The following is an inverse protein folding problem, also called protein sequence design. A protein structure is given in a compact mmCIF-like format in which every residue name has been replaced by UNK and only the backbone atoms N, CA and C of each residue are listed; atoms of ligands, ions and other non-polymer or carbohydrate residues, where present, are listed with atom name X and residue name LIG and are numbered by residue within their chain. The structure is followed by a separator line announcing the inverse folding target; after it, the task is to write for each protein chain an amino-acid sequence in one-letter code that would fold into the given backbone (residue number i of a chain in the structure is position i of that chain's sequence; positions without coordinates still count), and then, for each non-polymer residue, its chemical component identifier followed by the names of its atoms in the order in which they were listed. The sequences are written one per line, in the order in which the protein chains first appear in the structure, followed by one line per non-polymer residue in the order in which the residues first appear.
data_IF_917425878350
#
_entry.id   IF_917425878350
#
_cell.length_a   1.000
_cell.length_b   1.000
_cell.length_c   1.000
_cell.angle_alpha   90.00
_cell.angle_beta   90.00
_cell.angle_gamma   90.00
#
_symmetry.space_group_name_H-M   'P 1'
#
loop_
_entity.id
_entity.type
_entity.pdbx_description
1 polymer ?
#
# COMPACT_ATOMS: atom_id res chain seq x y z
N UNK A 1 1.97 35.27 12.69
CA UNK A 1 1.63 34.30 11.68
C UNK A 1 1.32 32.93 11.99
N UNK A 2 0.67 32.49 11.83
CA UNK A 2 -0.02 31.39 12.57
C UNK A 2 0.42 30.05 11.57
N UNK A 3 1.25 29.15 12.18
CA UNK A 3 1.45 28.13 11.57
C UNK A 3 0.66 27.26 10.67
N UNK A 4 1.09 27.28 9.28
CA UNK A 4 -0.26 26.27 8.95
C UNK A 4 -0.23 25.09 9.12
N UNK A 5 -1.23 24.39 9.32
CA UNK A 5 -1.37 23.08 9.96
C UNK A 5 -0.43 21.85 9.26
N UNK A 6 -0.36 21.02 9.78
CA UNK A 6 0.75 19.85 9.15
C UNK A 6 0.03 19.26 7.97
N UNK A 7 0.47 19.00 6.98
CA UNK A 7 0.00 18.00 5.66
C UNK A 7 -0.68 16.89 6.35
N UNK A 8 -2.24 16.89 6.45
CA UNK A 8 -2.99 15.45 6.62
C UNK A 8 -2.11 14.48 5.55
N UNK A 9 -2.15 13.35 6.06
CA UNK A 9 -1.46 11.99 5.27
C UNK A 9 -3.19 11.70 4.16
N UNK A 10 -3.25 12.09 3.40
CA UNK A 10 -4.07 11.77 2.37
C UNK A 10 -4.26 10.64 1.42
N UNK A 11 -4.66 9.31 0.94
CA UNK A 11 -5.03 8.57 0.59
C UNK A 11 -6.07 8.74 -0.78
N UNK A 12 -5.78 8.24 -1.70
CA UNK A 12 -6.70 8.22 -2.91
C UNK A 12 -7.43 7.30 -3.18
N UNK A 13 -9.00 7.32 -3.69
CA UNK A 13 -9.47 5.94 -3.78
C UNK A 13 -8.63 5.05 -2.79
N UNK A 14 -8.92 5.12 -1.58
CA UNK A 14 -8.96 3.88 -0.47
C UNK A 14 -9.76 2.33 -0.38
N UNK A 15 -10.32 2.58 -0.83
CA UNK A 15 -11.91 1.15 -1.04
C UNK A 15 -11.39 1.15 -2.34
N UNK A 16 -10.94 1.28 -3.32
CA UNK A 16 -10.98 1.01 -5.20
C UNK A 16 -12.46 0.86 -5.73
N UNK A 17 -13.38 2.29 -5.34
CA UNK A 17 -14.62 1.71 -5.75
C UNK A 17 -14.72 2.40 -7.04
N UNK A 18 -13.48 3.31 -7.53
CA UNK A 18 -13.45 3.53 -8.87
C UNK A 18 -11.92 2.87 -9.58
N UNK A 19 -12.16 1.96 -10.93
CA UNK A 19 -11.01 1.87 -11.59
C UNK A 19 -9.72 2.76 -11.66
N UNK A 20 -8.74 2.38 -10.97
CA UNK A 20 -7.67 3.28 -10.61
C UNK A 20 -6.95 3.26 -12.03
N UNK A 21 -7.12 2.09 -13.13
CA UNK A 21 -6.32 2.24 -14.32
C UNK A 21 -7.44 3.13 -15.32
N UNK A 22 -8.39 3.22 -15.40
CA UNK A 22 -9.12 3.82 -16.14
C UNK A 22 -10.02 5.18 -16.00
N UNK A 23 -9.97 5.34 -14.72
CA UNK A 23 -10.67 6.91 -14.27
C UNK A 23 -10.03 7.85 -14.88
N UNK A 24 -10.79 9.00 -14.58
CA UNK A 24 -10.83 10.13 -15.54
C UNK A 24 -10.21 11.08 -14.45
N UNK A 25 -10.43 11.23 -13.59
CA UNK A 25 -9.58 11.71 -12.50
C UNK A 25 -8.39 10.86 -12.03
N UNK A 26 -7.41 11.55 -11.36
CA UNK A 26 -6.13 10.50 -10.80
C UNK A 26 -6.59 10.21 -9.46
N UNK A 27 -7.03 8.96 -9.49
CA UNK A 27 -6.87 8.20 -8.47
C UNK A 27 -5.29 7.51 -7.56
N UNK A 28 -4.28 8.20 -7.94
CA UNK A 28 -3.13 8.42 -7.86
C UNK A 28 -2.38 6.80 -7.46
N UNK A 29 -3.03 5.66 -7.37
CA UNK A 29 -2.28 4.63 -7.63
C UNK A 29 -1.50 4.25 -8.99
N UNK A 30 -0.22 3.83 -8.63
CA UNK A 30 0.69 3.57 -9.60
C UNK A 30 0.55 1.65 -9.41
N UNK A 31 1.00 1.16 -10.83
CA UNK A 31 1.45 -0.13 -10.96
C UNK A 31 2.56 -0.27 -10.86
N UNK A 32 3.21 -1.87 -10.66
CA UNK A 32 4.28 -1.62 -10.76
C UNK A 32 4.39 -3.38 -11.00
N UNK A 33 5.25 -4.00 -12.46
CA UNK A 33 5.40 -5.18 -12.68
C UNK A 33 7.15 -5.60 -12.79
N UNK A 34 7.61 -6.28 -11.94
CA UNK A 34 9.28 -6.90 -11.82
C UNK A 34 9.65 -7.35 -12.85
N UNK A 35 8.39 -7.73 -14.07
CA UNK A 35 8.99 -8.17 -15.09
C UNK A 35 7.88 -7.80 -16.11
N UNK A 36 8.25 -7.51 -17.39
CA UNK A 36 7.10 -7.05 -18.25
C UNK A 36 6.19 -8.20 -18.85
N UNK A 37 6.64 -9.07 -18.29
CA UNK A 37 5.40 -10.70 -18.69
C UNK A 37 5.09 -11.12 -17.64
N UNK A 38 3.89 -11.65 -17.32
CA UNK A 38 3.04 -12.57 -16.38
C UNK A 38 3.06 -12.70 -15.20
N UNK A 39 3.15 -11.04 -14.78
CA UNK A 39 2.41 -10.43 -13.49
C UNK A 39 1.36 -9.22 -14.03
N UNK A 40 0.02 -9.61 -13.63
CA UNK A 40 -0.86 -8.92 -14.20
C UNK A 40 -1.84 -7.89 -12.33
N UNK A 41 -1.84 -6.73 -13.11
CA UNK A 41 -2.43 -5.49 -12.07
C UNK A 41 -3.77 -5.18 -12.50
N UNK A 42 -4.71 -5.43 -12.09
CA UNK A 42 -6.16 -4.88 -13.08
C UNK A 42 -7.37 -4.56 -11.09
N UNK A 43 -7.88 -3.42 -11.62
CA UNK A 43 -8.82 -3.57 -10.45
C UNK A 43 -10.23 -4.18 -10.37
N UNK A 44 -10.94 -5.30 -10.01
CA UNK A 44 -11.88 -6.35 -9.68
C UNK A 44 -12.95 -5.49 -9.13
N UNK A 45 -14.17 -5.54 -10.19
CA UNK A 45 -15.35 -4.81 -9.39
C UNK A 45 -16.11 -5.65 -8.61
N UNK A 46 -15.86 -6.94 -8.68
CA UNK A 46 -16.76 -8.17 -8.08
C UNK A 46 -16.44 -8.49 -6.59
N UNK A 47 -14.85 -8.14 -6.36
CA UNK A 47 -14.33 -8.71 -5.07
C UNK A 47 -14.14 -7.38 -4.43
N UNK A 48 -14.22 -7.42 -3.25
CA UNK A 48 -13.45 -6.38 -2.31
C UNK A 48 -14.44 -6.28 -0.89
N UNK A 49 -14.46 -5.57 0.03
CA UNK A 49 -14.31 -5.49 1.42
C UNK A 49 -14.39 -4.26 1.91
N UNK A 50 -15.87 -3.84 2.59
CA UNK A 50 -17.02 -3.72 2.91
C UNK A 50 -17.81 -4.10 1.56
N UNK A 51 -17.34 -3.17 0.70
CA UNK A 51 -18.05 -3.56 -0.84
C UNK A 51 -17.46 -3.82 -2.22
N UNK A 52 -17.86 -4.29 -3.42
CA UNK A 52 -17.37 -4.54 -4.06
C UNK A 52 -16.51 -3.85 -4.64
N UNK A 53 -15.37 -4.05 -5.57
CA UNK A 53 -13.92 -3.19 -5.72
C UNK A 53 -12.90 -3.66 -5.15
N UNK A 54 -11.52 -3.98 -5.90
CA UNK A 54 -10.80 -4.24 -5.11
C UNK A 54 -9.32 -4.19 -6.16
N UNK A 55 -7.86 -3.65 -5.94
CA UNK A 55 -6.82 -3.72 -6.32
C UNK A 55 -6.38 -4.90 -6.22
N UNK A 56 -6.25 -5.59 -7.04
CA UNK A 56 -5.54 -6.80 -7.66
C UNK A 56 -4.50 -7.24 -8.19
N UNK A 57 -3.50 -8.04 -7.88
CA UNK A 57 -2.65 -8.13 -8.21
C UNK A 57 -2.25 -9.99 -8.26
N UNK A 58 -1.58 -10.52 -9.44
CA UNK A 58 -1.61 -11.86 -9.81
C UNK A 58 0.16 -11.83 -10.62
N UNK A 59 -0.04 -12.93 -10.42
CA UNK A 59 1.30 -13.46 -10.59
C UNK A 59 1.10 -15.16 -11.11
N UNK A 60 1.61 -15.39 -12.11
CA UNK A 60 1.71 -17.47 -12.28
C UNK A 60 3.54 -17.51 -12.74
N UNK A 61 4.11 -16.63 -12.52
CA UNK A 61 5.81 -17.12 -12.70
C UNK A 61 6.05 -17.68 -11.57
N UNK A 62 7.74 -18.29 -11.50
CA UNK A 62 8.57 -18.77 -10.46
C UNK A 62 9.49 -17.77 -10.44
N UNK A 63 10.54 -17.79 -9.34
CA UNK A 63 11.35 -17.10 -9.10
C UNK A 63 11.08 -15.82 -7.62
N UNK A 64 11.99 -15.39 -7.30
CA UNK A 64 11.68 -13.98 -6.85
C UNK A 64 11.27 -12.90 -7.49
N UNK A 65 10.09 -12.61 -6.94
CA UNK A 65 9.66 -10.95 -7.93
C UNK A 65 8.84 -10.51 -6.99
N UNK A 66 8.68 -9.28 -7.20
CA UNK A 66 7.77 -7.85 -6.82
C UNK A 66 6.87 -7.63 -7.67
N UNK A 67 5.04 -7.97 -7.65
CA UNK A 67 4.28 -7.10 -8.20
C UNK A 67 3.51 -6.25 -7.37
N UNK A 68 2.86 -5.00 -7.55
CA UNK A 68 2.18 -4.20 -6.60
C UNK A 68 1.69 -2.58 -7.40
N UNK A 69 0.68 -2.50 -6.59
CA UNK A 69 0.09 -1.21 -6.24
C UNK A 69 0.84 -0.63 -5.74
N UNK A 70 1.36 1.03 -5.82
CA UNK A 70 1.65 2.25 -4.82
C UNK A 70 1.03 3.62 -5.08
N UNK A 71 1.65 4.04 -3.76
CA UNK A 71 0.72 5.55 -3.63
C UNK A 71 1.57 6.54 -2.82
N UNK A 72 2.10 7.38 -3.51
CA UNK A 72 2.34 8.40 -2.75
C UNK A 72 1.35 9.25 -2.22
N UNK A 73 2.15 9.24 -0.27
CA UNK A 73 1.25 10.22 0.59
C UNK A 73 2.15 11.40 0.50
N UNK A 74 1.64 12.73 1.28
CA UNK A 74 2.28 13.57 2.55
C UNK A 74 2.64 12.70 3.42
N UNK A 75 3.35 13.00 4.38
CA UNK A 75 3.43 12.22 5.83
C UNK A 75 3.96 13.21 6.78
N UNK A 76 3.81 14.16 7.41
CA UNK A 76 4.30 14.59 8.61
C UNK A 76 5.20 13.62 9.94
N UNK A 77 5.93 14.12 10.48
CA UNK A 77 6.65 13.05 11.46
C UNK A 77 5.19 13.18 12.67
N UNK A 78 5.32 11.66 13.71
CA UNK A 78 4.39 11.38 14.31
C UNK A 78 3.71 9.90 14.10
N UNK A 79 2.98 9.30 15.40
CA UNK A 79 2.34 8.78 15.16
C UNK A 79 1.39 8.12 14.29
N UNK A 80 1.54 7.10 13.09
CA UNK A 80 0.34 7.14 12.42
C UNK A 80 0.43 5.26 12.76
N UNK A 81 -0.80 4.89 12.12
CA UNK A 81 -1.47 3.36 11.32
C UNK A 81 -1.73 3.34 10.30
N UNK A 82 -1.13 2.60 9.53
CA UNK A 82 -1.96 2.34 8.03
C UNK A 82 -2.59 0.94 8.03
N UNK A 83 -3.41 0.60 7.35
CA UNK A 83 -4.07 -0.19 7.27
C UNK A 83 -4.93 -0.91 6.08
N UNK A 84 -4.70 -2.13 5.78
CA UNK A 84 -5.76 -2.51 4.43
C UNK A 84 -6.37 -3.75 4.81
N UNK A 85 -7.08 -3.76 3.91
CA UNK A 85 -8.02 -5.61 3.75
C UNK A 85 -7.50 -6.30 2.45
N UNK A 86 -7.09 -7.49 2.62
CA UNK A 86 -6.02 -7.96 1.57
C UNK A 86 -7.47 -9.52 1.82
N UNK A 87 -7.82 -9.81 1.02
CA UNK A 87 -8.31 -11.31 0.42
C UNK A 87 -6.39 -12.12 -0.35
N UNK A 88 -5.96 -13.14 0.13
CA UNK A 88 -4.98 -14.23 -0.37
C UNK A 88 -5.49 -15.06 -0.95
N UNK A 89 -4.68 -15.34 -2.04
CA UNK A 89 -4.94 -16.77 -2.82
C UNK A 89 -3.57 -17.22 -3.43
N UNK A 90 -2.98 -17.61 -2.50
CA UNK A 90 -1.47 -18.13 -3.14
C UNK A 90 -1.42 -19.06 -3.16
N UNK A 91 -0.08 -19.36 -4.26
CA UNK A 91 0.75 -20.72 -4.16
C UNK A 91 1.96 -20.42 -2.96
N UNK A 92 2.15 -21.93 -2.86
CA UNK A 92 3.74 -21.70 -2.14
C UNK A 92 4.56 -20.60 -2.26
N UNK A 93 5.33 -20.18 -1.03
CA UNK A 93 6.23 -18.97 -1.32
C UNK A 93 6.18 -17.88 -1.79
N UNK A 94 4.96 -17.11 -2.03
CA UNK A 94 4.08 -16.45 -2.07
C UNK A 94 3.59 -15.73 -0.95
N UNK A 95 3.31 -14.56 -0.81
CA UNK A 95 2.78 -13.65 0.18
C UNK A 95 1.94 -12.50 -0.34
N UNK A 96 1.04 -11.85 0.23
CA UNK A 96 0.47 -10.51 0.28
C UNK A 96 1.26 -9.68 1.03
N UNK A 97 1.62 -8.12 1.07
CA UNK A 97 2.53 -7.88 1.52
C UNK A 97 1.69 -5.87 1.92
N UNK A 98 1.67 -5.52 2.92
CA UNK A 98 1.18 -4.13 2.90
C UNK A 98 2.62 -3.46 3.60
N UNK A 99 3.50 -3.21 2.95
CA UNK A 99 4.56 -1.68 2.83
C UNK A 99 4.18 -0.63 2.70
N UNK A 100 4.99 0.21 3.80
CA UNK A 100 5.33 1.76 4.02
C UNK A 100 6.91 2.20 3.42
N UNK A 101 7.26 2.95 3.27
CA UNK A 101 8.78 3.91 2.68
C UNK A 101 8.18 5.34 3.32
N UNK A 102 8.69 5.57 5.23
CA UNK A 102 8.41 6.63 4.81
C UNK A 102 10.36 7.83 4.58
N UNK A 103 9.90 8.85 3.63
CA UNK A 103 11.07 9.52 3.24
C UNK A 103 10.81 10.67 3.79
N UNK A 104 12.52 11.55 3.46
CA UNK A 104 13.07 12.91 4.07
C UNK A 104 12.30 14.05 2.91
N UNK A 105 11.99 13.49 2.28
CA UNK A 105 11.38 14.24 0.98
C UNK A 105 9.66 14.57 1.01
N UNK A 106 9.70 16.08 0.53
CA UNK A 106 7.70 16.14 0.25
C UNK A 106 6.96 15.64 -0.25
N UNK A 107 7.92 14.70 -1.26
CA UNK A 107 7.28 13.68 -3.09
C UNK A 107 8.27 12.40 -2.52
N UNK A 108 7.98 11.42 -2.68
CA UNK A 108 8.33 10.36 -3.52
C UNK A 108 8.87 10.42 -5.13
N UNK A 109 9.80 10.63 -5.06
CA UNK A 109 11.01 10.94 -6.19
C UNK A 109 11.66 9.57 -5.39
N UNK A 110 13.01 9.36 -6.86
CA UNK A 110 13.98 8.63 -6.77
C UNK A 110 15.40 9.47 -6.35
N UNK A 111 15.47 10.48 -5.55
CA UNK A 111 16.42 11.82 -4.98
C UNK A 111 15.68 11.30 -3.21
N UNK A 112 14.94 10.43 -3.15
CA UNK A 112 14.29 10.88 -1.15
C UNK A 112 14.91 9.90 -0.69
N UNK A 113 15.03 9.88 0.61
CA UNK A 113 16.17 9.31 1.02
C UNK A 113 14.63 7.94 1.95
N UNK A 114 15.25 6.91 1.89
CA UNK A 114 14.26 6.00 2.79
C UNK A 114 15.17 6.54 4.70
N UNK A 115 13.52 7.00 5.24
CA UNK A 115 14.32 6.46 6.72
C UNK A 115 13.75 5.57 7.41
N UNK A 116 12.51 5.41 6.98
CA UNK A 116 12.24 4.15 7.78
C UNK A 116 11.09 3.14 6.70
N UNK A 117 11.25 1.84 6.95
CA UNK A 117 10.84 0.64 6.35
C UNK A 117 10.04 0.17 7.43
N UNK A 118 8.33 -0.30 6.83
CA UNK A 118 7.99 -1.35 7.97
C UNK A 118 7.00 -1.91 6.78
N UNK A 119 6.85 -3.71 7.27
CA UNK A 119 5.87 -4.08 6.09
C UNK A 119 4.99 -5.05 6.95
N UNK A 120 4.13 -5.62 6.79
CA UNK A 120 3.47 -6.94 7.30
C UNK A 120 2.81 -7.57 6.42
N UNK A 121 2.87 -9.05 6.51
CA UNK A 121 2.26 -10.09 5.61
C UNK A 121 1.23 -10.52 5.68
N UNK A 122 0.28 -11.77 4.70
CA UNK A 122 -0.83 -11.91 5.04
C UNK A 122 -0.54 -13.50 5.99
N UNK A 123 -1.45 -13.74 7.04
CA UNK A 123 -1.25 -15.08 7.50
C UNK A 123 -2.12 -15.85 7.31
N UNK A 124 -3.36 -15.64 6.90
CA UNK A 124 -4.06 -16.77 5.81
C UNK A 124 -4.03 -16.82 4.76
N UNK A 125 -4.48 -18.33 3.89
CA UNK A 125 -4.84 -17.75 2.41
C UNK A 125 -5.73 -18.66 2.28
N UNK A 126 -6.40 -18.36 2.13
CA UNK A 126 -8.06 -18.96 2.65
C UNK A 126 -9.33 -18.00 1.61
N UNK A 127 -8.96 -17.37 0.61
CA UNK A 127 -9.61 -16.01 -0.37
C UNK A 127 -10.62 -15.56 0.64
N UNK A 128 -10.59 -15.18 2.21
CA UNK A 128 -11.37 -14.58 2.97
C UNK A 128 -10.30 -13.42 2.62
N UNK A 129 -11.16 -12.13 3.30
CA UNK A 129 -9.95 -10.68 3.79
C UNK A 129 -9.86 -10.87 5.23
N UNK A 130 -8.43 -10.72 5.58
CA UNK A 130 -7.73 -10.07 6.61
C UNK A 130 -7.34 -9.11 6.79
N UNK A 131 -7.22 -7.93 7.99
CA UNK A 131 -6.82 -6.95 8.02
C UNK A 131 -5.70 -6.68 8.30
N UNK A 132 -4.24 -6.28 7.12
CA UNK A 132 -3.07 -6.13 7.30
C UNK A 132 -2.80 -4.78 7.87
N UNK A 133 -2.37 -4.12 9.42
CA UNK A 133 -1.41 -3.49 9.79
C UNK A 133 -0.59 -3.22 10.08
N UNK A 134 0.58 -1.84 9.91
CA UNK A 134 1.55 -1.02 10.10
C UNK A 134 1.15 -0.03 11.14
N UNK A 135 1.32 -0.18 12.96
CA UNK A 135 1.36 0.96 13.17
C UNK A 135 3.37 1.67 13.98
N UNK A 136 3.51 2.77 13.40
CA UNK A 136 5.05 3.28 13.38
C UNK A 136 4.74 4.75 13.84
N UNK A 137 6.06 5.15 14.44
CA UNK A 137 5.76 6.33 14.34
C UNK A 137 6.92 6.93 13.39
N UNK A 138 6.75 8.01 12.20
CA UNK A 138 7.68 9.00 11.21
C UNK A 138 8.30 9.41 11.81
N UNK A 139 9.54 9.16 11.33
CA UNK A 139 11.12 10.15 11.89
C UNK A 139 10.55 11.58 11.86
N UNK A 140 11.58 12.03 12.40
CA UNK A 140 12.32 13.98 12.78
C UNK A 140 12.55 13.93 10.87
N UNK A 141 11.98 14.73 9.96
CA UNK A 141 12.24 15.18 8.92
C UNK A 141 11.35 14.60 7.87
N UNK A 142 10.50 13.48 8.65
CA UNK A 142 9.64 13.15 7.44
C UNK A 142 8.70 14.11 6.27
N UNK A 143 8.58 13.53 5.28
CA UNK A 143 8.01 14.50 4.05
C UNK A 143 6.93 14.27 3.84
N UNK A 144 7.07 12.55 3.11
CA UNK A 144 6.30 11.32 2.17
C UNK A 144 6.29 10.33 2.85
N UNK A 145 5.41 9.74 2.56
CA UNK A 145 5.31 8.00 2.66
C UNK A 145 5.33 7.16 1.26
N UNK A 146 5.80 6.17 0.66
CA UNK A 146 5.57 4.89 0.22
C UNK A 146 4.76 3.81 0.72
N UNK A 147 3.25 3.96 -0.28
CA UNK A 147 2.47 3.26 0.69
C UNK A 147 2.35 1.76 -0.62
N UNK A 148 2.96 0.86 -0.37
CA UNK A 148 2.77 -0.24 -1.46
C UNK A 148 1.61 -1.92 -1.06
N UNK A 149 1.17 -2.18 -1.75
CA UNK A 149 0.37 -3.09 -1.53
C UNK A 149 1.08 -4.32 -2.82
N UNK A 150 1.69 -5.17 -1.92
CA UNK A 150 2.44 -6.16 -2.79
C UNK A 150 2.02 -7.45 -2.93
N UNK A 151 2.31 -8.26 -4.06
CA UNK A 151 2.02 -9.86 -3.86
C UNK A 151 3.57 -9.91 -4.12
N UNK A 152 4.40 -10.92 -3.16
CA UNK A 152 5.40 -11.09 -3.29
C UNK A 152 5.74 -12.46 -3.40
N UNK A 153 7.11 -12.91 -3.77
CA UNK A 153 7.24 -14.56 -4.39
C UNK A 153 8.39 -14.16 -4.15
N UNK A 154 9.04 -15.54 -3.18
CA UNK A 154 10.32 -15.86 -2.85
C UNK A 154 11.14 -16.82 -3.70
N UNK A 155 12.55 -16.91 -4.08
CA UNK A 155 13.24 -17.21 -4.69
C UNK A 155 12.49 -18.88 -5.41
N UNK A 156 12.06 -19.48 -4.05
CA UNK A 156 11.53 -21.00 -4.06
C UNK A 156 9.96 -21.38 -4.31
N UNK A 157 9.45 -19.83 -5.40
CA UNK A 157 8.05 -20.27 -5.71
C UNK A 157 7.49 -21.01 -6.82
N UNK A 158 6.85 -21.93 -7.21
CA UNK A 158 7.13 -22.26 -8.45
C UNK A 158 6.09 -21.80 -9.46
N UNK A 159 5.54 -22.48 -10.85
CA UNK A 159 4.80 -21.45 -11.38
C UNK A 159 3.70 -21.97 -10.76
N UNK A 160 2.64 -21.11 -10.99
CA UNK A 160 1.07 -21.10 -10.42
C UNK A 160 0.42 -20.59 -10.40
N UNK A 161 -1.02 -20.04 -10.83
CA UNK A 161 -1.39 -18.87 -10.18
C UNK A 161 -1.70 -18.62 -8.61
N UNK A 162 -1.19 -17.27 -8.41
CA UNK A 162 -1.79 -16.28 -7.38
C UNK A 162 -1.96 -15.09 -7.47
N UNK A 163 -2.63 -14.87 -6.27
CA UNK A 163 -3.00 -13.38 -6.54
C UNK A 163 -3.53 -12.71 -4.81
N UNK A 164 -3.73 -11.35 -4.82
CA UNK A 164 -3.84 -10.68 -3.45
C UNK A 164 -4.76 -9.75 -4.23
N UNK A 165 -6.18 -9.83 -3.13
CA UNK A 165 -7.19 -8.15 -3.48
C UNK A 165 -6.56 -7.56 -2.49
N UNK A 166 -6.60 -6.32 -2.92
CA UNK A 166 -6.60 -5.39 -1.43
C UNK A 166 -7.59 -4.17 -2.19
N UNK A 167 -8.27 -4.09 -1.02
CA UNK A 167 -8.60 -3.29 -0.36
C UNK A 167 -9.17 -2.58 0.88
N UNK A 168 -9.86 -1.28 1.26
CA UNK A 168 -9.64 -0.42 2.07
C UNK A 168 -8.83 0.31 3.14
N UNK A 169 -7.79 0.76 2.38
CA UNK A 169 -6.48 1.44 2.75
C UNK A 169 -6.97 2.31 3.79
N UNK A 170 -6.54 2.47 5.04
CA UNK A 170 -7.03 3.24 5.86
C UNK A 170 -5.86 3.95 6.44
N UNK A 171 -5.87 5.25 6.83
CA UNK A 171 -4.61 5.78 6.90
C UNK A 171 -5.28 6.50 8.48
N UNK A 172 -4.25 6.47 9.51
CA UNK A 172 -4.82 6.62 10.94
C UNK A 172 -3.37 7.58 11.61
N UNK A 173 -3.72 9.26 11.25
CA UNK A 173 -2.50 9.79 11.94
C UNK A 173 -2.68 11.10 13.33
N UNK A 174 -2.24 10.36 14.33
CA UNK A 174 -2.32 11.19 15.83
C UNK A 174 -1.47 12.32 15.00
N UNK A 175 -2.38 13.73 15.16
CA UNK A 175 -1.16 14.51 15.61
C UNK A 175 -0.84 14.79 16.70
N UNK A 176 0.48 14.68 16.91
CA UNK A 176 1.38 14.70 17.98
C UNK A 176 1.46 16.94 17.59
N UNK A 177 0.84 17.64 18.78
CA UNK A 177 0.38 18.82 19.59
C UNK A 177 -0.41 19.64 18.55
N UNK A 178 -1.50 19.44 19.29
CA UNK A 178 -2.78 20.83 19.92
C UNK A 178 -2.08 21.66 21.13
N UNK A 179 -1.14 22.20 21.16
CA UNK A 179 -0.33 23.33 22.05
C UNK A 179 -0.97 24.67 21.21
N UNK A 180 -1.92 25.13 22.18
CA UNK A 180 -2.93 26.52 22.45
C UNK A 180 -1.60 26.67 23.55
N UNK A 181 -0.89 27.83 23.15
CA UNK A 181 -0.10 28.95 24.21
C UNK A 181 -1.46 29.96 24.49
N UNK A 182 -1.90 30.14 25.25
CA UNK A 182 -2.79 31.08 26.14
C UNK A 182 -1.63 32.23 26.51
#
# INVERSE_FOLDING_TARGET
MEPLPPPLAVLRNPDFDTDPVTAAAPTNWRWYLDSGTGGELVWDATVGSPSAGSGRVRNFRSGAREDFWAQCVRLAPGAFTLRAAVSPQLKANASCELRIEVLNQPDCNTSAGVLLTASVGNVTNNAGFETLEVARTAPLHSGAAWVSLIHRQTGAAQPGYSYCHFDHVEWDSQLLFSGSFE
#
